data_IF_735195905315
#
_entry.id   IF_735195905315
#
_cell.length_a   1.000
_cell.length_b   1.000
_cell.length_c   1.000
_cell.angle_alpha   90.00
_cell.angle_beta   90.00
_cell.angle_gamma   90.00
#
_symmetry.space_group_name_H-M   'P 1'
#
loop_
_entity.id
_entity.type
_entity.pdbx_description
1 polymer ?
#
# COMPACT_ATOMS: atom_id res chain seq x y z
N UNK A 1 3.80 -20.74 -8.22
CA UNK A 1 3.26 -20.47 -6.34
C UNK A 1 1.77 -20.94 -5.93
N UNK A 2 1.71 -21.90 -5.27
CA UNK A 2 0.57 -22.52 -4.92
C UNK A 2 -0.42 -22.00 -4.10
N UNK A 3 -1.45 -21.92 -4.00
CA UNK A 3 -2.39 -21.41 -3.15
C UNK A 3 -3.34 -20.32 -3.82
N UNK A 4 -4.19 -19.99 -3.67
CA UNK A 4 -5.47 -18.88 -4.14
C UNK A 4 -5.15 -17.62 -2.25
N UNK A 5 -4.84 -16.60 -2.72
CA UNK A 5 -5.11 -15.03 -1.79
C UNK A 5 -6.51 -15.15 -1.53
N UNK A 6 -6.95 -14.68 0.16
CA UNK A 6 -7.93 -14.13 0.35
C UNK A 6 -8.34 -12.69 0.30
N UNK A 7 -8.86 -12.48 -0.43
CA UNK A 7 -9.30 -11.21 -0.81
C UNK A 7 -10.47 -10.52 0.66
N UNK A 8 -10.19 -8.92 0.84
CA UNK A 8 -11.01 -8.38 1.51
C UNK A 8 -11.03 -7.02 1.29
N UNK A 9 -12.41 -6.06 1.20
CA UNK A 9 -12.67 -5.17 1.27
C UNK A 9 -13.38 -4.29 1.74
N UNK A 10 -13.32 -3.01 2.60
CA UNK A 10 -14.20 -2.47 3.77
C UNK A 10 -14.59 -1.10 2.45
N UNK A 11 -13.56 -0.99 1.56
CA UNK A 11 -13.77 0.29 0.61
C UNK A 11 -13.81 0.63 -0.83
N UNK A 12 -15.03 0.40 -0.99
CA UNK A 12 -15.41 0.24 -2.40
C UNK A 12 -14.57 0.70 -3.43
N UNK A 13 -14.01 -0.10 -4.45
CA UNK A 13 -12.80 -0.04 -5.61
C UNK A 13 -11.58 -0.34 -4.88
N UNK A 14 -11.21 -0.62 -3.61
CA UNK A 14 -9.81 -0.94 -3.03
C UNK A 14 -10.10 -2.48 -2.74
N UNK A 15 -9.24 -3.23 -3.06
CA UNK A 15 -9.18 -4.93 -2.62
C UNK A 15 -7.44 -5.06 -2.32
N UNK A 16 -7.57 -5.68 -0.78
CA UNK A 16 -6.42 -6.40 -0.36
C UNK A 16 -6.64 -8.23 -0.44
N UNK A 17 -5.06 -8.40 -0.47
CA UNK A 17 -5.15 -9.75 -0.34
C UNK A 17 -4.49 -10.28 0.60
N UNK A 18 -4.41 -11.16 0.91
CA UNK A 18 -4.13 -12.03 2.27
C UNK A 18 -3.87 -13.40 2.32
N UNK A 19 -3.01 -14.29 2.54
CA UNK A 19 -2.75 -15.40 2.67
C UNK A 19 -3.83 -15.68 3.91
N UNK A 20 -4.28 -17.01 3.42
CA UNK A 20 -6.00 -17.42 3.84
C UNK A 20 -5.07 -18.48 5.17
N UNK A 21 -4.09 -18.66 5.54
CA UNK A 21 -3.75 -19.57 6.73
C UNK A 21 -3.10 -18.50 7.93
N UNK A 22 -1.94 -17.45 7.49
CA UNK A 22 -1.38 -16.56 8.52
C UNK A 22 -1.89 -15.63 8.36
N UNK A 23 -2.78 -14.87 7.49
CA UNK A 23 -3.32 -13.06 7.51
C UNK A 23 -2.14 -12.41 6.99
N UNK A 24 -0.78 -12.82 6.68
CA UNK A 24 0.13 -11.80 6.41
C UNK A 24 -0.61 -11.03 4.87
N UNK A 25 -0.54 -9.75 4.84
CA UNK A 25 -0.63 -9.17 3.50
C UNK A 25 0.29 -9.25 2.60
N UNK A 26 -0.50 -9.50 1.61
CA UNK A 26 0.27 -9.85 0.12
C UNK A 26 -0.18 -8.73 -0.84
N UNK A 27 -1.57 -8.40 -1.47
CA UNK A 27 -1.50 -7.26 -2.12
C UNK A 27 -2.42 -6.43 -1.88
N UNK A 28 -2.20 -5.21 -2.98
CA UNK A 28 -3.28 -4.34 -2.62
C UNK A 28 -3.41 -3.48 -4.31
N UNK A 29 -4.53 -3.87 -4.66
CA UNK A 29 -4.83 -3.09 -5.83
C UNK A 29 -6.35 -1.69 -5.62
N UNK A 30 -6.46 -1.24 -6.49
CA UNK A 30 -7.45 0.14 -6.52
C UNK A 30 -7.47 0.38 -8.01
N UNK A 31 -8.97 0.96 -7.95
CA UNK A 31 -9.66 1.52 -8.87
C UNK A 31 -9.51 3.02 -9.45
N UNK A 32 -8.77 3.37 -8.54
CA UNK A 32 -8.30 4.85 -8.81
C UNK A 32 -6.97 4.74 -9.44
N UNK A 33 -6.23 3.84 -9.19
CA UNK A 33 -4.64 3.41 -9.89
C UNK A 33 -4.91 2.27 -10.60
N UNK A 34 -5.51 2.49 -11.76
CA UNK A 34 -6.15 1.34 -12.51
C UNK A 34 -4.87 0.18 -13.33
N UNK A 35 -3.85 0.77 -13.28
CA UNK A 35 -2.63 0.82 -13.87
C UNK A 35 -1.58 0.00 -13.13
N UNK A 36 -1.65 0.07 -11.79
CA UNK A 36 -0.79 -0.04 -10.95
C UNK A 36 -1.54 -1.68 -9.53
N UNK A 37 -0.74 -2.42 -9.29
CA UNK A 37 -0.42 -3.25 -8.70
C UNK A 37 0.14 -3.27 -7.37
N UNK A 38 0.36 -3.69 -6.60
CA UNK A 38 1.05 -2.98 -4.79
C UNK A 38 1.45 -4.68 -4.51
N UNK A 39 2.55 -4.92 -4.46
CA UNK A 39 3.02 -6.22 -3.26
C UNK A 39 3.32 -5.52 -2.18
N UNK A 40 3.01 -6.38 -0.76
CA UNK A 40 3.87 -5.73 0.62
C UNK A 40 5.24 -6.50 0.59
N UNK A 41 6.08 -5.57 0.64
CA UNK A 41 7.40 -5.91 0.59
C UNK A 41 8.03 -7.02 1.59
N UNK A 42 7.21 -6.88 1.95
CA UNK A 42 7.72 -8.40 3.80
C UNK A 42 7.04 -9.31 2.94
N UNK A 43 6.44 -9.91 1.89
CA UNK A 43 5.85 -10.73 1.10
C UNK A 43 6.65 -11.58 0.41
N UNK A 44 7.61 -10.23 -0.22
CA UNK A 44 9.21 -11.01 -1.34
C UNK A 44 10.07 -11.80 -0.54
N UNK A 45 10.55 -12.79 -0.98
CA UNK A 45 11.86 -13.25 -0.53
C UNK A 45 13.72 -12.98 0.03
N UNK A 46 13.37 -11.74 -1.04
CA UNK A 46 14.52 -10.49 -1.21
C UNK A 46 13.76 -9.59 -0.95
N UNK A 47 13.88 -8.62 0.01
CA UNK A 47 12.76 -7.64 0.24
C UNK A 47 14.43 -6.28 0.13
N UNK A 48 14.79 -6.84 0.49
CA UNK A 48 16.63 -5.81 0.40
C UNK A 48 16.77 -4.97 -0.70
N UNK A 49 16.37 -5.59 -2.07
CA UNK A 49 16.41 -5.38 -3.69
C UNK A 49 15.24 -4.47 -3.91
N UNK A 50 14.58 -3.99 -2.56
CA UNK A 50 13.36 -2.93 -3.05
C UNK A 50 13.42 -1.86 -1.97
N UNK A 51 14.76 -0.87 -2.32
CA UNK A 51 14.70 0.06 -1.52
C UNK A 51 13.52 1.10 -1.32
N UNK A 52 13.03 1.64 -0.63
CA UNK A 52 11.97 2.82 -0.70
C UNK A 52 12.48 4.02 -1.36
N UNK A 53 11.62 4.68 -2.07
CA UNK A 53 11.58 5.90 -2.99
C UNK A 53 11.19 7.17 -2.29
N UNK A 54 10.19 6.91 -1.68
CA UNK A 54 9.18 8.16 -0.73
C UNK A 54 8.70 7.36 0.71
N UNK A 55 8.26 8.32 1.29
CA UNK A 55 7.31 8.34 2.48
C UNK A 55 6.20 8.73 1.93
N UNK A 56 5.11 7.96 2.05
CA UNK A 56 3.42 8.42 1.72
C UNK A 56 2.47 8.64 2.72
N UNK A 57 1.90 9.25 3.08
CA UNK A 57 1.23 9.48 3.78
C UNK A 57 1.68 9.99 5.37
N UNK A 58 3.05 10.66 5.11
CA UNK A 58 3.63 10.93 5.98
C UNK A 58 3.06 11.78 7.19
N UNK A 59 2.00 12.98 7.11
CA UNK A 59 1.11 13.26 8.11
C UNK A 59 0.15 12.38 8.82
N UNK A 60 0.17 11.28 8.61
CA UNK A 60 -0.42 9.79 9.51
C UNK A 60 0.72 9.57 10.35
N UNK A 61 1.95 9.75 10.34
CA UNK A 61 2.61 9.17 11.12
C UNK A 61 2.59 9.86 12.42
N UNK A 62 3.24 9.09 13.79
CA UNK A 62 3.30 9.13 14.82
C UNK A 62 4.37 10.36 14.72
N UNK A 63 4.41 11.39 15.65
CA UNK A 63 4.69 12.81 15.89
C UNK A 63 6.66 12.44 16.78
N UNK A 64 6.78 11.28 17.04
CA UNK A 64 8.06 10.54 17.67
C UNK A 64 8.43 10.06 16.35
N UNK A 65 8.43 9.53 15.30
CA UNK A 65 8.64 8.63 14.57
C UNK A 65 9.51 9.63 13.02
N UNK A 66 10.65 9.44 13.08
CA UNK A 66 11.64 10.11 12.55
C UNK A 66 12.43 9.27 11.51
N UNK A 67 12.65 9.07 10.76
CA UNK A 67 13.52 8.22 9.67
C UNK A 67 15.12 9.39 9.15
N UNK A 68 16.29 8.23 9.37
CA UNK A 68 17.31 8.88 9.49
C UNK A 68 17.83 9.19 7.75
N UNK A 69 16.84 9.67 6.68
CA UNK A 69 17.22 9.10 5.54
C UNK A 69 16.48 10.88 4.87
N UNK A 70 17.01 11.17 3.59
CA UNK A 70 16.94 12.44 2.61
C UNK A 70 15.42 11.88 1.74
N UNK A 71 14.71 11.12 2.21
CA UNK A 71 13.93 10.34 0.92
C UNK A 71 12.51 11.79 0.75
N UNK A 72 11.94 11.88 -0.52
CA UNK A 72 10.80 12.84 -0.32
C UNK A 72 9.51 11.88 0.73
N UNK A 73 9.28 12.94 1.72
CA UNK A 73 7.88 13.65 2.36
C UNK A 73 6.93 13.57 2.53
N UNK A 74 5.55 12.83 1.90
CA UNK A 74 4.35 13.11 0.80
C UNK A 74 3.08 12.68 2.23
N UNK A 75 2.59 13.62 2.11
CA UNK A 75 1.12 13.82 3.33
C UNK A 75 0.85 12.97 2.51
N UNK A 76 0.13 12.54 1.63
CA UNK A 76 -0.75 11.96 0.72
C UNK A 76 -0.38 10.76 -0.11
N UNK A 77 -0.93 10.45 -1.15
CA UNK A 77 -0.83 9.15 -2.39
C UNK A 77 0.63 10.03 -3.15
N UNK A 78 1.55 9.23 -3.25
CA UNK A 78 2.86 9.46 -3.76
C UNK A 78 2.70 8.71 -5.65
N UNK A 79 1.26 8.85 -5.84
CA UNK A 79 0.69 8.58 -6.80
C UNK A 79 -0.23 9.60 -7.38
N UNK A 80 -0.80 10.08 -8.48
CA UNK A 80 -2.00 10.21 -8.83
C UNK A 80 -2.96 9.38 -9.70
N UNK A 81 -3.78 9.44 -8.63
CA UNK A 81 -5.28 9.02 -8.26
C UNK A 81 -6.19 9.48 -8.85
N UNK A 82 -7.13 8.67 -9.53
CA UNK A 82 -8.54 9.34 -10.01
C UNK A 82 -9.28 10.39 -9.20
N UNK A 83 -9.64 11.35 -9.66
CA UNK A 83 -10.01 12.18 -8.40
C UNK A 83 -11.67 11.88 -8.15
N UNK A 84 -12.37 10.90 -9.30
CA UNK A 84 -13.81 10.87 -9.67
C UNK A 84 -13.82 9.47 -8.12
N UNK A 85 -12.84 9.04 -7.64
CA UNK A 85 -13.30 8.07 -6.53
C UNK A 85 -13.38 8.54 -5.44
N UNK A 86 -12.65 9.80 -5.06
CA UNK A 86 -12.10 10.23 -3.84
C UNK A 86 -11.17 9.77 -3.23
N UNK A 87 -10.68 10.09 -1.53
CA UNK A 87 -9.95 9.44 -0.76
C UNK A 87 -10.50 8.18 -0.28
N UNK A 88 -10.03 6.91 -0.38
CA UNK A 88 -10.34 5.84 0.65
C UNK A 88 -10.67 6.26 1.96
N UNK A 89 -10.17 6.93 2.65
CA UNK A 89 -10.21 7.44 4.45
C UNK A 89 -11.90 8.01 3.95
N UNK A 90 -12.64 9.14 3.07
CA UNK A 90 -13.27 9.53 3.20
C UNK A 90 -14.79 8.71 2.96
N UNK A 91 -14.93 7.48 2.84
CA UNK A 91 -15.61 6.27 2.56
C UNK A 91 -15.85 5.41 3.31
#
# INVERSE_FOLDING_TARGET
LRGTPKAFSKTPGVTRTFCPDCGSSIGYSDEGLPDEFYVTVGFLDKPEGFQPQAHAYWDLRLPYIEFDDSLPRIDRYSRKRDPKLGNPRDR
#
